data_IF_448705079489
#
_entry.id   IF_448705079489
#
_cell.length_a   1.000
_cell.length_b   1.000
_cell.length_c   1.000
_cell.angle_alpha   90.00
_cell.angle_beta   90.00
_cell.angle_gamma   90.00
#
_symmetry.space_group_name_H-M   'P 1'
#
loop_
_entity.id
_entity.type
_entity.pdbx_description
1 polymer ?
#
# COMPACT_ATOMS: atom_id res chain seq x y z
N UNK A 1 5.27 18.03 -14.62
CA UNK A 1 3.76 17.99 -13.36
C UNK A 1 3.94 18.03 -11.96
N UNK A 2 3.67 18.41 -10.70
CA UNK A 2 3.73 18.35 -9.42
C UNK A 2 3.56 16.81 -9.28
N UNK A 3 4.24 16.36 -8.33
CA UNK A 3 4.60 15.03 -7.69
C UNK A 3 3.10 14.58 -7.43
N UNK A 4 2.55 15.70 -6.33
CA UNK A 4 1.53 15.67 -5.76
C UNK A 4 0.54 16.11 -6.33
N UNK A 5 -0.28 15.75 -7.79
CA UNK A 5 -1.07 16.54 -8.40
C UNK A 5 -2.04 15.16 -9.54
N UNK A 6 -3.42 15.24 -10.17
CA UNK A 6 -3.81 14.21 -10.71
C UNK A 6 -2.74 14.07 -11.99
N UNK A 7 -2.31 15.19 -12.58
CA UNK A 7 -1.74 15.66 -12.94
C UNK A 7 -0.26 15.00 -14.03
N UNK A 8 0.35 14.41 -12.36
CA UNK A 8 1.02 13.23 -12.86
C UNK A 8 0.68 11.74 -13.24
N UNK A 9 -0.36 11.45 -13.09
CA UNK A 9 -0.79 10.54 -13.75
C UNK A 9 -1.42 10.18 -15.39
N UNK A 10 -1.89 11.50 -15.23
CA UNK A 10 -2.52 12.48 -16.47
C UNK A 10 -1.25 11.91 -17.78
N UNK A 11 -0.15 12.66 -17.36
CA UNK A 11 0.75 12.72 -17.93
C UNK A 11 1.47 11.43 -18.58
N UNK A 12 1.54 10.45 -17.81
CA UNK A 12 1.55 8.81 -17.81
C UNK A 12 0.88 8.63 -18.97
N UNK A 13 -0.56 9.01 -19.32
CA UNK A 13 -1.79 8.18 -19.67
C UNK A 13 -1.25 9.06 -21.48
N UNK A 14 -1.43 10.41 -21.39
CA UNK A 14 -0.67 11.49 -22.25
C UNK A 14 0.06 10.67 -23.04
N UNK A 15 1.55 10.44 -22.34
CA UNK A 15 2.96 9.85 -23.24
C UNK A 15 2.21 8.65 -23.57
N UNK A 16 1.58 7.68 -23.00
CA UNK A 16 1.38 6.39 -23.58
C UNK A 16 0.62 6.62 -25.35
N UNK A 17 -0.36 7.47 -25.44
CA UNK A 17 -0.85 7.87 -26.76
C UNK A 17 0.36 8.48 -27.40
N UNK A 18 1.40 9.14 -26.86
CA UNK A 18 2.12 9.44 -27.89
C UNK A 18 3.45 8.65 -28.29
N UNK A 19 3.57 7.79 -27.70
CA UNK A 19 4.18 6.67 -27.95
C UNK A 19 3.66 5.43 -28.47
N UNK A 20 2.48 5.19 -28.65
CA UNK A 20 1.90 4.39 -29.36
C UNK A 20 1.56 4.72 -30.57
N UNK A 21 1.49 5.82 -31.07
CA UNK A 21 1.56 6.83 -32.36
C UNK A 21 2.18 6.76 -32.90
N UNK A 22 3.60 6.62 -32.23
CA UNK A 22 5.07 7.13 -32.92
C UNK A 22 5.97 5.85 -33.45
N UNK A 23 6.44 5.44 -31.85
CA UNK A 23 6.91 3.90 -31.75
C UNK A 23 6.16 3.05 -31.74
N UNK A 24 5.35 3.14 -31.63
CA UNK A 24 4.28 1.37 -31.76
C UNK A 24 4.76 0.29 -31.19
N UNK A 25 5.50 0.73 -29.75
CA UNK A 25 5.52 -0.67 -28.76
C UNK A 25 4.74 -1.97 -29.11
N UNK A 26 5.88 -3.12 -28.94
CA UNK A 26 4.95 -4.41 -29.10
C UNK A 26 4.50 -4.74 -27.94
N UNK A 27 5.04 -4.00 -26.34
CA UNK A 27 4.31 -4.23 -24.68
C UNK A 27 4.58 -2.81 -24.50
N UNK A 28 3.82 -1.94 -23.36
CA UNK A 28 3.67 -0.68 -22.77
C UNK A 28 3.33 -0.74 -21.46
N UNK A 29 3.85 -0.77 -20.93
CA UNK A 29 3.37 -0.35 -19.27
C UNK A 29 2.96 1.01 -19.00
N UNK A 30 2.69 1.19 -18.33
CA UNK A 30 1.67 2.41 -18.03
C UNK A 30 1.17 2.26 -16.35
N UNK A 31 2.24 2.67 -15.30
CA UNK A 31 1.66 3.23 -14.13
C UNK A 31 1.64 4.28 -13.28
N UNK A 32 1.20 4.66 -12.41
CA UNK A 32 -0.06 5.67 -12.31
C UNK A 32 0.67 6.12 -10.50
N UNK A 33 0.28 6.86 -9.81
CA UNK A 33 0.40 6.87 -8.62
C UNK A 33 -1.47 7.29 -8.25
N UNK A 34 -1.51 6.66 -7.03
CA UNK A 34 -2.39 6.64 -5.99
C UNK A 34 -2.96 7.93 -4.93
N UNK A 35 -2.38 9.07 -5.52
CA UNK A 35 -2.56 10.01 -4.71
C UNK A 35 -3.80 11.16 -4.66
N UNK A 36 -5.24 10.58 -6.12
CA UNK A 36 -6.17 11.17 -5.66
C UNK A 36 -7.16 10.03 -4.94
N UNK A 37 -6.73 8.72 -4.52
CA UNK A 37 -7.61 7.56 -4.22
C UNK A 37 -7.14 7.76 -2.68
N UNK A 38 -6.18 8.16 -2.39
CA UNK A 38 -5.61 8.58 -1.22
C UNK A 38 -6.14 9.43 -0.67
N UNK A 39 -6.72 10.26 -1.14
CA UNK A 39 -7.46 12.10 -0.57
C UNK A 39 -9.01 12.37 -1.04
N UNK A 40 -9.47 11.22 -1.69
CA UNK A 40 -10.75 11.30 -2.50
C UNK A 40 -11.62 9.73 -2.51
N UNK A 41 -12.63 9.53 -1.85
CA UNK A 41 -13.31 8.51 -1.74
C UNK A 41 -13.88 8.09 -3.04
N UNK A 42 -14.57 7.01 -3.26
CA UNK A 42 -15.12 6.89 -4.39
C UNK A 42 -16.44 7.73 -4.67
N UNK A 43 -17.07 7.97 -5.88
CA UNK A 43 -18.18 8.75 -5.73
C UNK A 43 -18.29 10.09 -5.68
N UNK A 44 -16.74 10.61 -5.17
CA UNK A 44 -16.68 11.85 -4.94
C UNK A 44 -16.11 12.51 -6.09
N UNK A 45 -16.64 14.12 -6.83
CA UNK A 45 -16.49 14.66 -8.10
C UNK A 45 -14.89 14.48 -8.11
N UNK A 46 -13.95 14.81 -7.19
CA UNK A 46 -12.59 14.89 -7.49
C UNK A 46 -12.10 12.91 -8.06
N UNK A 47 -12.46 12.02 -7.45
CA UNK A 47 -12.44 11.03 -8.11
C UNK A 47 -12.53 10.82 -9.37
N UNK A 48 -14.35 10.86 -9.08
CA UNK A 48 -15.21 10.77 -10.66
C UNK A 48 -14.23 11.19 -11.83
N UNK A 49 -13.94 12.71 -11.73
CA UNK A 49 -13.29 13.60 -13.07
C UNK A 49 -11.55 12.90 -13.07
N UNK A 50 -11.08 11.92 -12.42
CA UNK A 50 -9.53 11.50 -12.54
C UNK A 50 -10.19 10.30 -13.12
N UNK A 51 -11.14 9.46 -13.03
CA UNK A 51 -11.20 8.33 -13.92
C UNK A 51 -11.93 8.47 -15.17
N UNK A 52 -12.93 9.61 -14.93
CA UNK A 52 -13.04 10.01 -16.63
C UNK A 52 -12.35 10.53 -17.51
N UNK A 53 -11.31 11.45 -17.14
CA UNK A 53 -9.58 11.61 -17.13
C UNK A 53 -9.25 10.18 -18.07
N UNK A 54 -9.01 9.38 -17.59
CA UNK A 54 -8.18 7.85 -17.47
C UNK A 54 -9.09 7.22 -18.65
N UNK A 55 -10.31 7.30 -18.83
CA UNK A 55 -11.27 6.67 -19.80
C UNK A 55 -10.53 7.15 -20.94
N UNK A 56 -10.63 8.55 -21.20
CA UNK A 56 -10.21 9.16 -22.50
C UNK A 56 -9.34 8.59 -23.42
N UNK A 57 -8.20 8.41 -22.40
CA UNK A 57 -7.15 8.17 -22.64
C UNK A 57 -6.92 6.77 -23.12
N UNK A 58 -7.77 5.93 -22.62
CA UNK A 58 -7.51 4.53 -22.59
C UNK A 58 -8.48 4.17 -24.12
N UNK A 59 -9.60 5.23 -24.09
CA UNK A 59 -10.28 4.91 -25.51
C UNK A 59 -9.78 5.12 -26.69
N UNK A 60 -8.93 6.33 -26.59
CA UNK A 60 -7.78 6.82 -27.98
C UNK A 60 -6.72 5.32 -28.45
N UNK A 61 -6.26 5.15 -26.95
CA UNK A 61 -5.43 3.40 -26.92
C UNK A 61 -6.05 2.67 -27.76
N UNK A 62 -7.26 2.44 -27.24
CA UNK A 62 -8.17 1.80 -28.25
C UNK A 62 -8.39 1.32 -29.76
N UNK A 63 -8.50 3.11 -29.60
CA UNK A 63 -9.19 3.18 -31.09
C UNK A 63 -7.86 3.24 -32.05
N UNK A 64 -6.55 3.32 -31.33
CA UNK A 64 -5.52 2.94 -31.90
C UNK A 64 -5.05 1.43 -32.22
N UNK A 65 -6.09 0.48 -31.99
CA UNK A 65 -5.74 -0.72 -32.33
C UNK A 65 -5.08 -1.32 -30.91
N UNK A 66 -4.82 -0.65 -29.62
CA UNK A 66 -3.91 -1.47 -29.25
C UNK A 66 -4.93 -1.87 -28.04
N UNK A 67 -4.68 -3.56 -27.99
CA UNK A 67 -4.81 -4.78 -26.79
C UNK A 67 -4.74 -3.65 -25.52
N UNK A 68 -5.72 -3.43 -24.70
CA UNK A 68 -5.29 -3.15 -23.04
C UNK A 68 -5.39 -4.17 -22.26
N UNK A 69 -5.21 -4.04 -21.23
CA UNK A 69 -5.42 -5.11 -19.83
C UNK A 69 -5.07 -3.96 -18.72
N UNK A 70 -6.48 -3.96 -18.11
CA UNK A 70 -6.28 -2.92 -17.32
C UNK A 70 -6.56 -3.17 -15.47
N UNK A 71 -5.63 -3.14 -14.85
CA UNK A 71 -5.83 -3.59 -13.18
C UNK A 71 -5.21 -2.62 -12.27
N UNK A 72 -5.06 -2.60 -10.80
CA UNK A 72 -4.50 -1.87 -9.85
C UNK A 72 -3.39 -2.66 -9.63
N UNK A 73 -2.46 -2.16 -8.25
CA UNK A 73 -1.49 -2.88 -7.82
C UNK A 73 -2.14 -2.90 -6.56
N UNK A 74 -3.41 -2.61 -5.92
CA UNK A 74 -3.73 -1.96 -4.83
C UNK A 74 -5.28 -1.31 -4.44
N UNK A 75 -5.65 -2.04 -4.25
CA UNK A 75 -6.97 -1.26 -3.54
C UNK A 75 -6.85 -0.31 -2.39
N UNK A 76 -7.86 0.27 -2.70
CA UNK A 76 -8.04 1.66 -1.42
C UNK A 76 -9.27 1.11 -0.30
N UNK A 77 -8.80 1.67 1.20
CA UNK A 77 -9.64 1.85 1.99
C UNK A 77 -9.55 3.12 3.39
N UNK A 78 -10.56 3.28 3.88
CA UNK A 78 -10.83 4.60 4.98
C UNK A 78 -10.14 3.99 6.51
N UNK A 79 -9.04 4.68 6.45
CA UNK A 79 -8.30 4.47 7.69
C UNK A 79 -8.85 4.79 9.13
N UNK A 80 -9.77 5.85 8.68
CA UNK A 80 -10.09 6.83 9.86
C UNK A 80 -12.04 6.83 10.55
N UNK A 81 -11.73 6.65 12.22
CA UNK A 81 -13.42 6.76 12.38
C UNK A 81 -14.28 7.94 11.32
N UNK A 82 -15.66 7.92 11.94
CA UNK A 82 -16.32 8.28 11.65
C UNK A 82 -16.28 9.88 11.49
N UNK A 83 -15.39 9.81 12.61
CA UNK A 83 -15.11 11.92 13.06
C UNK A 83 -14.10 12.13 12.25
N UNK A 84 -13.17 11.55 11.30
CA UNK A 84 -11.79 11.66 10.60
C UNK A 84 -10.69 11.45 10.87
N UNK A 85 -10.89 10.84 12.55
CA UNK A 85 -9.86 10.72 13.02
C UNK A 85 -8.86 9.17 12.59
N UNK A 86 -7.88 8.82 12.47
CA UNK A 86 -7.02 8.12 11.96
C UNK A 86 -7.38 7.19 13.61
N UNK A 87 -7.70 5.88 12.41
CA UNK A 87 -7.14 4.42 13.60
C UNK A 87 -6.06 3.88 13.60
N UNK A 88 -4.81 4.14 14.55
CA UNK A 88 -3.43 3.86 14.38
C UNK A 88 -3.16 3.16 15.59
N UNK A 89 -3.16 1.37 15.14
CA UNK A 89 -2.34 1.09 16.78
C UNK A 89 -0.41 1.37 16.38
N UNK A 90 -0.16 1.42 17.81
CA UNK A 90 1.03 1.67 17.79
C UNK A 90 1.87 0.32 17.98
N UNK A 91 2.74 -0.15 17.48
CA UNK A 91 3.46 -1.54 18.11
C UNK A 91 4.31 -1.75 18.92
N UNK A 92 5.33 -0.59 18.60
CA UNK A 92 5.98 -1.00 19.94
C UNK A 92 6.07 -0.12 20.85
N UNK A 93 5.14 0.38 21.78
CA UNK A 93 4.50 0.28 22.76
C UNK A 93 3.86 -0.98 23.54
N UNK A 94 2.75 -1.53 22.70
CA UNK A 94 2.18 -2.63 22.78
C UNK A 94 3.88 -4.12 23.39
N UNK A 95 4.77 -4.42 22.15
CA UNK A 95 5.70 -5.06 22.19
C UNK A 95 6.48 -4.61 24.03
N UNK A 96 6.75 -3.24 24.62
CA UNK A 96 7.17 -2.84 25.54
C UNK A 96 6.52 -3.22 26.54
N UNK A 97 5.34 -2.88 26.84
CA UNK A 97 4.19 -3.96 27.83
C UNK A 97 4.14 -4.98 27.95
N UNK A 98 4.61 -5.79 26.82
CA UNK A 98 5.01 -7.30 27.08
C UNK A 98 6.33 -7.75 27.76
N UNK A 99 6.76 -6.75 27.91
CA UNK A 99 8.28 -6.95 28.33
C UNK A 99 9.56 -7.00 27.44
N UNK A 100 8.99 -7.02 26.54
CA UNK A 100 10.17 -7.14 25.07
C UNK A 100 11.04 -5.77 25.19
N UNK A 101 12.28 -5.91 25.22
CA UNK A 101 13.47 -4.96 24.80
C UNK A 101 14.26 -4.50 24.07
N UNK A 102 14.80 -5.85 23.14
CA UNK A 102 15.04 -5.87 21.77
C UNK A 102 14.67 -6.59 20.83
N UNK A 103 13.54 -5.43 20.03
CA UNK A 103 13.23 -5.43 18.61
C UNK A 103 13.41 -4.74 17.70
N UNK A 104 12.57 -4.90 16.64
CA UNK A 104 12.50 -3.57 16.10
C UNK A 104 10.90 -3.51 15.03
N UNK A 105 10.20 -2.54 14.83
CA UNK A 105 9.03 -2.66 13.70
C UNK A 105 9.45 -1.56 12.67
N UNK A 106 9.13 -2.61 11.41
CA UNK A 106 9.48 -1.54 10.32
C UNK A 106 7.79 -2.00 9.93
N UNK A 107 7.62 -0.54 9.16
CA UNK A 107 6.14 -0.12 8.10
C UNK A 107 6.94 -0.36 6.85
N UNK A 108 6.70 -0.98 6.28
CA UNK A 108 7.58 -1.30 4.82
C UNK A 108 6.45 -0.16 3.63
N UNK A 109 5.63 0.65 4.10
CA UNK A 109 4.76 0.90 3.15
C UNK A 109 5.52 2.14 2.19
N UNK A 110 6.46 2.91 2.85
CA UNK A 110 7.29 4.23 2.66
C UNK A 110 8.63 3.83 3.09
N UNK A 111 9.50 4.98 2.57
CA UNK A 111 10.81 5.30 3.01
C UNK A 111 10.79 5.66 4.81
N UNK A 112 12.00 5.01 5.55
CA UNK A 112 12.23 5.28 6.79
C UNK A 112 11.80 6.72 7.43
N UNK A 113 12.08 7.92 6.09
CA UNK A 113 12.13 9.20 7.07
C UNK A 113 11.32 9.81 6.56
N UNK A 114 10.00 8.71 6.42
CA UNK A 114 8.47 9.97 6.03
C UNK A 114 7.93 10.10 7.23
N UNK A 115 7.87 11.18 8.32
CA UNK A 115 7.30 11.12 9.22
C UNK A 115 5.80 11.59 9.22
N UNK A 116 5.39 11.81 7.92
CA UNK A 116 3.71 12.16 8.26
C UNK A 116 3.00 10.52 7.75
N UNK A 117 1.84 11.17 7.98
CA UNK A 117 0.46 10.19 7.75
C UNK A 117 0.57 9.25 6.45
N UNK A 118 1.35 9.44 6.09
CA UNK A 118 1.63 8.43 4.50
C UNK A 118 2.58 7.12 5.16
N UNK A 119 3.10 6.89 6.32
CA UNK A 119 3.40 5.97 6.81
C UNK A 119 2.63 5.23 7.82
N UNK A 120 1.80 5.29 7.20
CA UNK A 120 0.79 4.61 8.27
C UNK A 120 0.15 3.57 7.17
N UNK A 121 0.24 1.96 7.02
CA UNK A 121 -0.18 1.04 6.27
C UNK A 121 -1.17 0.23 7.36
N UNK A 122 -1.57 -0.95 6.40
CA UNK A 122 -2.02 -2.44 6.74
C UNK A 122 -1.23 -3.09 7.49
N UNK A 123 -0.33 -3.26 7.11
CA UNK A 123 1.01 -4.15 7.53
C UNK A 123 2.10 -3.55 7.75
N UNK A 124 2.58 -4.28 8.54
CA UNK A 124 3.92 -3.98 9.24
C UNK A 124 4.61 -5.51 9.70
N UNK A 125 6.02 -5.13 9.67
CA UNK A 125 7.19 -6.54 9.93
C UNK A 125 7.75 -6.16 11.29
N UNK A 126 8.41 -6.99 12.26
CA UNK A 126 9.00 -6.82 12.84
C UNK A 126 10.26 -8.28 13.45
N UNK A 127 11.02 -7.61 13.75
CA UNK A 127 12.22 -8.46 13.44
C UNK A 127 12.60 -8.28 15.37
N UNK A 128 12.86 -9.68 16.42
CA UNK A 128 13.17 -9.73 17.15
C UNK A 128 14.45 -10.20 17.40
N UNK A 129 15.23 -9.46 18.32
CA UNK A 129 16.74 -10.47 18.67
C UNK A 129 17.30 -11.58 19.53
N UNK A 130 16.21 -11.71 20.01
CA UNK A 130 15.94 -13.17 20.56
C UNK A 130 14.71 -14.19 20.22
N UNK A 131 15.03 -15.41 19.93
CA UNK A 131 14.18 -16.37 19.44
C UNK A 131 13.26 -16.80 20.62
N UNK A 132 13.37 -16.81 21.93
CA UNK A 132 12.79 -16.83 22.99
C UNK A 132 11.56 -15.97 23.23
N UNK A 133 11.69 -14.55 22.23
CA UNK A 133 10.80 -13.70 22.49
C UNK A 133 9.46 -13.86 21.29
N UNK A 134 9.49 -14.91 20.52
CA UNK A 134 8.52 -15.08 19.62
C UNK A 134 6.97 -15.28 19.93
N UNK A 135 6.99 -15.92 21.56
CA UNK A 135 5.73 -16.42 22.10
C UNK A 135 5.18 -15.22 22.42
N UNK A 136 6.21 -14.46 23.42
CA UNK A 136 5.68 -13.16 24.01
C UNK A 136 5.59 -12.01 23.17
N UNK A 137 6.56 -12.05 21.69
CA UNK A 137 5.91 -10.96 20.85
C UNK A 137 4.21 -11.26 20.24
N UNK A 138 4.09 -12.19 19.97
CA UNK A 138 3.09 -12.58 19.18
C UNK A 138 1.39 -12.56 20.57
N UNK A 139 2.12 -13.21 21.86
CA UNK A 139 0.42 -12.80 22.49
C UNK A 139 0.64 -11.43 22.78
N UNK A 140 1.36 -10.56 22.73
CA UNK A 140 1.39 -8.87 22.93
C UNK A 140 0.45 -8.58 22.25
N UNK A 141 0.01 -8.88 20.89
CA UNK A 141 -0.81 -8.61 19.84
C UNK A 141 -2.33 -9.64 20.27
N UNK A 142 -2.38 -10.85 21.08
CA UNK A 142 -4.04 -11.25 20.76
C UNK A 142 -4.72 -10.22 22.06
N UNK A 143 -6.10 -10.35 21.26
CA UNK A 143 -6.93 -9.58 21.87
C UNK A 143 -6.86 -8.01 21.54
N UNK A 144 -5.82 -7.38 20.70
CA UNK A 144 -5.66 -5.95 20.44
C UNK A 144 -7.09 -5.57 19.44
N UNK A 145 -7.93 -4.63 19.43
CA UNK A 145 -8.78 -4.55 18.35
C UNK A 145 -8.64 -3.62 17.14
N UNK A 146 -8.60 -4.27 15.94
CA UNK A 146 -7.85 -4.01 15.17
C UNK A 146 -6.73 -4.67 14.87
N UNK A 147 -6.33 -5.32 15.65
CA UNK A 147 -5.32 -6.52 14.61
C UNK A 147 -6.26 -7.57 14.00
N UNK A 148 -6.08 -7.77 12.90
CA UNK A 148 -6.39 -9.23 12.42
C UNK A 148 -5.82 -10.23 11.99
N UNK A 149 -4.48 -10.06 11.75
CA UNK A 149 -3.44 -11.19 11.83
C UNK A 149 -2.16 -11.09 12.15
N UNK A 150 -1.80 -12.08 13.21
CA UNK A 150 -0.41 -12.17 12.95
C UNK A 150 0.29 -13.21 12.67
N UNK A 151 1.20 -13.69 11.75
CA UNK A 151 1.56 -14.58 11.10
C UNK A 151 3.26 -14.77 11.39
N UNK A 152 3.75 -15.36 11.75
CA UNK A 152 5.17 -15.66 11.83
C UNK A 152 6.21 -15.80 10.64
N UNK A 153 7.37 -15.56 10.27
CA UNK A 153 8.19 -15.41 8.69
C UNK A 153 7.51 -16.73 8.19
N UNK A 154 7.51 -17.62 8.60
CA UNK A 154 7.43 -18.93 7.36
C UNK A 154 5.75 -19.05 7.08
N UNK A 155 4.93 -18.90 8.30
CA UNK A 155 3.06 -18.38 7.46
C UNK A 155 3.18 -17.69 6.76
N UNK A 156 3.43 -16.33 6.60
CA UNK A 156 3.49 -14.92 5.94
C UNK A 156 4.46 -15.25 4.37
N UNK A 157 5.18 -16.36 4.36
CA UNK A 157 6.21 -16.41 3.27
C UNK A 157 5.55 -17.36 2.43
N UNK A 158 4.63 -18.14 3.28
CA UNK A 158 3.87 -19.70 2.69
C UNK A 158 2.63 -19.00 1.97
N UNK A 159 1.84 -18.12 2.57
CA UNK A 159 0.45 -17.40 2.31
C UNK A 159 1.12 -16.35 1.32
N UNK A 160 1.22 -15.53 1.48
CA UNK A 160 1.81 -14.40 0.64
C UNK A 160 2.65 -14.45 -0.24
N UNK A 161 3.70 -15.50 -0.80
CA UNK A 161 4.79 -15.69 -1.30
C UNK A 161 5.58 -15.10 -1.21
N UNK A 162 6.54 -14.42 0.18
CA UNK A 162 7.08 -13.43 0.23
C UNK A 162 9.19 -13.92 0.37
N UNK A 163 9.65 -12.92 0.36
CA UNK A 163 11.37 -13.63 0.43
C UNK A 163 11.98 -13.89 1.76
N UNK A 164 11.63 -14.89 2.64
CA UNK A 164 12.04 -15.24 3.90
C UNK A 164 13.51 -14.52 4.45
N UNK A 165 14.44 -14.09 3.54
CA UNK A 165 15.35 -13.56 4.00
C UNK A 165 15.42 -11.56 4.19
N UNK A 166 14.04 -10.96 3.62
CA UNK A 166 13.55 -10.04 3.39
C UNK A 166 12.40 -9.89 4.69
N UNK A 167 12.42 -10.55 5.39
CA UNK A 167 11.03 -10.11 6.57
C UNK A 167 11.50 -10.20 7.83
N UNK A 168 10.27 -9.98 8.56
CA UNK A 168 11.12 -9.78 9.68
C UNK A 168 10.51 -11.50 10.39
N UNK A 169 10.80 -11.62 11.60
CA UNK A 169 10.30 -12.68 12.52
C UNK A 169 8.82 -12.62 12.67
N UNK A 170 8.00 -11.56 12.81
CA UNK A 170 6.74 -11.65 12.39
C UNK A 170 6.11 -11.07 11.37
N UNK A 171 5.23 -10.60 11.19
CA UNK A 171 3.97 -10.07 10.20
C UNK A 171 3.03 -9.67 10.49
N UNK A 172 2.44 -8.62 10.97
CA UNK A 172 0.90 -8.05 11.44
C UNK A 172 0.44 -7.19 10.47
N UNK A 173 -1.05 -7.76 10.46
CA UNK A 173 -2.01 -7.07 9.41
C UNK A 173 -2.86 -6.95 10.24
N UNK A 174 -3.30 -5.30 9.89
CA UNK A 174 -4.42 -4.86 10.87
C UNK A 174 -5.97 -4.71 10.00
N UNK A 175 -7.09 -4.73 10.80
CA UNK A 175 -8.06 -4.92 9.84
C UNK A 175 -8.16 -4.13 8.71
N UNK A 176 -9.58 -4.29 7.96
CA UNK A 176 -9.61 -3.34 6.99
C UNK A 176 -9.97 -2.21 7.07
#
# INVERSE_FOLDING_TARGET
>A
PDVYSAELSEFVFAAGVVLMGSMRPDIMYLSTTDYIQHKHAPGTPVANAFYAMMDQYLARLDAMGATIALTADHGMKAKHAPAGKPNVIYLEPLLEEAGLTDFRVILPITDPYVVHHGALGGFATIYLDDHSDHTSARTAFDEVPGIDTVLTRNEACEVFGLPADRIGDLVVISTR
#
